data_IF_241895600425
#
_entry.id   IF_241895600425
#
_cell.length_a   1.000
_cell.length_b   1.000
_cell.length_c   1.000
_cell.angle_alpha   90.00
_cell.angle_beta   90.00
_cell.angle_gamma   90.00
#
_symmetry.space_group_name_H-M   'P 1'
#
loop_
_entity.id
_entity.type
_entity.pdbx_description
1 polymer ?
#
# COMPACT_ATOMS: atom_id res chain seq x y z
N UNK A 1 -20.24 27.51 18.60
CA UNK A 1 -21.79 26.93 19.20
C UNK A 1 -22.04 25.97 17.72
N UNK A 2 -21.31 25.56 17.66
CA UNK A 2 -21.54 24.02 16.54
C UNK A 2 -22.04 22.80 16.78
N UNK A 3 -22.38 22.50 17.62
CA UNK A 3 -23.25 20.94 18.38
C UNK A 3 -24.31 21.59 18.16
N UNK A 4 -25.52 20.73 17.39
CA UNK A 4 -27.08 20.37 17.59
C UNK A 4 -28.05 20.85 16.32
N UNK A 5 -27.28 21.01 15.13
CA UNK A 5 -28.38 21.60 14.06
C UNK A 5 -28.25 20.70 12.91
N UNK A 6 -27.35 19.58 13.19
CA UNK A 6 -27.12 18.40 12.05
C UNK A 6 -28.51 17.25 12.35
N UNK A 7 -29.27 17.04 13.10
CA UNK A 7 -29.87 16.79 13.63
C UNK A 7 -31.41 16.63 12.65
N UNK A 8 -31.59 17.58 12.29
CA UNK A 8 -33.03 17.72 11.90
C UNK A 8 -33.69 17.09 10.62
N UNK A 9 -32.75 16.35 9.78
CA UNK A 9 -33.55 15.70 8.65
C UNK A 9 -32.51 14.54 7.52
N UNK A 10 -31.55 13.85 9.01
CA UNK A 10 -30.71 12.24 8.32
C UNK A 10 -31.57 11.37 8.42
N UNK A 11 -32.22 10.53 7.68
CA UNK A 11 -32.45 8.93 8.14
C UNK A 11 -31.44 8.21 9.47
N UNK A 12 -32.52 7.48 10.40
CA UNK A 12 -32.11 7.00 11.88
C UNK A 12 -30.46 6.13 11.12
N UNK A 13 -31.08 5.35 10.03
CA UNK A 13 -29.81 4.45 9.49
C UNK A 13 -28.13 5.39 9.56
N UNK A 14 -28.32 7.01 9.00
CA UNK A 14 -26.78 7.59 9.07
C UNK A 14 -26.71 8.04 10.52
N UNK A 15 -27.60 8.21 11.53
CA UNK A 15 -26.78 8.45 12.62
C UNK A 15 -26.35 7.47 13.40
N UNK A 16 -27.13 6.07 12.99
CA UNK A 16 -26.35 4.70 13.58
C UNK A 16 -24.97 4.55 13.02
N UNK A 17 -24.98 4.56 11.75
CA UNK A 17 -23.64 4.45 10.95
C UNK A 17 -22.56 5.38 11.66
N UNK A 18 -22.68 6.56 11.92
CA UNK A 18 -21.88 7.81 12.26
C UNK A 18 -21.48 7.22 13.90
N UNK A 19 -22.00 7.13 14.47
CA UNK A 19 -21.96 6.32 15.97
C UNK A 19 -21.18 5.39 15.97
N UNK A 20 -21.59 3.80 15.13
CA UNK A 20 -20.43 2.86 15.00
C UNK A 20 -19.20 2.95 14.61
N UNK A 21 -19.25 4.09 13.12
CA UNK A 21 -18.10 4.15 12.85
C UNK A 21 -16.77 5.04 14.23
N UNK A 22 -17.23 6.20 14.35
CA UNK A 22 -17.09 6.71 15.81
C UNK A 22 -16.03 6.34 16.90
N UNK A 23 -16.84 4.91 17.07
CA UNK A 23 -16.49 3.78 18.21
C UNK A 23 -15.48 3.09 17.22
N UNK A 24 -15.98 2.63 16.38
CA UNK A 24 -14.64 1.41 15.72
C UNK A 24 -13.06 2.73 15.09
N UNK A 25 -13.59 4.16 14.99
CA UNK A 25 -12.19 4.57 15.10
C UNK A 25 -11.91 5.13 16.40
N UNK A 26 -12.38 4.94 17.38
CA UNK A 26 -11.86 5.05 19.37
C UNK A 26 -10.58 3.66 18.65
N UNK A 27 -11.16 2.67 19.05
CA UNK A 27 -10.50 1.43 19.16
C UNK A 27 -9.41 1.18 18.61
N UNK A 28 -9.63 2.03 17.08
CA UNK A 28 -8.20 1.54 15.98
C UNK A 28 -7.26 2.38 16.82
N UNK A 29 -7.61 3.89 17.02
CA UNK A 29 -6.59 4.80 17.36
C UNK A 29 -5.76 3.85 19.00
N UNK A 30 -7.08 3.71 19.66
CA UNK A 30 -6.42 3.41 21.29
C UNK A 30 -5.58 2.03 21.06
N UNK A 31 -6.12 0.88 20.15
CA UNK A 31 -4.60 0.04 19.93
C UNK A 31 -3.71 0.45 19.49
N UNK A 32 -3.54 0.87 18.88
CA UNK A 32 -2.66 1.93 17.47
C UNK A 32 -1.41 2.19 18.82
N UNK A 33 -2.13 3.21 19.66
CA UNK A 33 -1.31 4.25 20.65
C UNK A 33 -0.93 2.91 21.59
N UNK A 34 -1.42 2.16 22.06
CA UNK A 34 -1.07 1.34 23.09
C UNK A 34 0.16 0.53 22.38
N UNK A 35 -0.24 0.00 21.03
CA UNK A 35 1.22 -0.60 20.93
C UNK A 35 2.40 0.00 20.36
N UNK A 36 2.17 1.42 19.99
CA UNK A 36 3.13 2.34 19.87
C UNK A 36 4.41 2.91 21.37
N UNK A 37 2.99 2.84 22.59
CA UNK A 37 4.11 2.90 23.80
C UNK A 37 4.47 1.50 24.59
N UNK A 38 4.12 0.33 23.71
CA UNK A 38 4.48 -0.88 24.40
C UNK A 38 6.25 -0.89 23.50
N UNK A 39 6.08 -0.18 22.16
CA UNK A 39 7.41 -0.53 21.36
C UNK A 39 8.22 0.86 22.15
N UNK A 40 8.01 1.62 22.65
CA UNK A 40 8.76 2.89 23.59
C UNK A 40 9.20 2.61 24.27
N UNK A 41 8.56 1.64 25.07
CA UNK A 41 9.27 1.58 26.29
C UNK A 41 10.09 -0.10 26.49
N UNK A 42 9.59 -0.65 25.40
CA UNK A 42 10.93 -2.02 25.30
C UNK A 42 11.56 -1.42 23.96
N UNK A 43 12.10 0.10 24.27
CA UNK A 43 13.28 0.26 22.60
C UNK A 43 14.32 0.15 22.71
N UNK A 44 14.59 -1.30 22.74
CA UNK A 44 15.87 -2.50 22.76
C UNK A 44 16.93 -2.34 21.14
N UNK A 45 15.90 -1.87 19.89
CA UNK A 45 16.41 -1.81 18.72
C UNK A 45 15.76 -0.55 17.96
N UNK A 46 16.35 0.52 17.84
CA UNK A 46 15.55 1.73 17.45
C UNK A 46 15.70 1.91 16.42
N UNK A 47 16.77 1.10 15.28
CA UNK A 47 16.62 1.20 14.06
C UNK A 47 15.36 0.29 13.34
N UNK A 48 14.76 -0.43 13.99
CA UNK A 48 13.89 -1.42 13.50
C UNK A 48 12.56 -0.96 14.29
N UNK A 49 12.33 -0.34 15.36
CA UNK A 49 11.48 -0.18 15.84
C UNK A 49 10.55 1.45 15.43
N UNK A 50 11.69 2.32 14.94
CA UNK A 50 11.18 3.49 14.68
C UNK A 50 10.26 3.52 13.28
N UNK A 51 11.18 2.64 11.91
CA UNK A 51 10.39 2.34 11.04
C UNK A 51 9.36 1.48 11.18
N UNK A 52 8.80 0.17 12.04
CA UNK A 52 7.41 -0.14 12.57
C UNK A 52 6.54 1.10 13.22
N UNK A 53 7.38 1.73 14.09
CA UNK A 53 6.06 2.43 14.51
C UNK A 53 5.95 3.24 13.43
N UNK A 54 6.66 3.93 12.39
CA UNK A 54 5.63 4.44 11.00
C UNK A 54 4.96 3.62 10.07
N UNK A 55 4.70 2.23 10.20
CA UNK A 55 3.79 1.29 9.79
C UNK A 55 2.36 1.34 10.47
N UNK A 56 2.74 1.07 11.56
CA UNK A 56 1.91 0.91 12.85
C UNK A 56 0.85 2.67 12.36
N UNK A 57 1.24 3.91 12.40
CA UNK A 57 0.89 4.96 12.36
C UNK A 57 -0.14 5.13 11.07
N UNK A 58 0.03 4.20 10.10
CA UNK A 58 -1.03 3.74 9.04
C UNK A 58 -1.93 3.74 9.39
N UNK A 59 -2.58 2.66 10.47
CA UNK A 59 -3.62 2.33 10.76
C UNK A 59 -4.91 3.46 11.22
N UNK A 60 -3.94 4.32 12.39
CA UNK A 60 -4.87 5.78 12.78
C UNK A 60 -5.42 6.52 11.53
N UNK A 61 -4.22 6.55 11.07
CA UNK A 61 -4.23 7.96 9.99
C UNK A 61 -5.47 7.46 9.03
N UNK A 62 -5.81 6.06 8.68
CA UNK A 62 -6.74 5.78 7.48
C UNK A 62 -7.81 5.40 8.37
N UNK A 63 -8.31 5.03 9.88
CA UNK A 63 -9.48 5.49 10.26
C UNK A 63 -9.90 6.63 10.63
N UNK A 64 -8.68 7.80 11.05
CA UNK A 64 -9.64 8.91 11.11
C UNK A 64 -9.57 9.86 9.91
N UNK A 65 -8.85 9.39 8.85
CA UNK A 65 -9.76 9.65 7.09
C UNK A 65 -10.81 9.60 6.80
N UNK A 66 -10.83 8.35 6.96
CA UNK A 66 -12.57 7.50 6.97
C UNK A 66 -13.28 8.25 7.25
N UNK A 67 -13.46 8.85 8.71
CA UNK A 67 -14.08 9.23 9.59
C UNK A 67 -14.65 10.91 9.11
N UNK A 68 -13.32 10.93 9.10
CA UNK A 68 -13.41 12.59 8.38
C UNK A 68 -14.36 12.28 6.80
N UNK A 69 -14.10 12.11 5.94
CA UNK A 69 -14.88 11.76 4.80
C UNK A 69 -15.98 11.48 5.27
N UNK A 70 -16.76 10.59 6.15
CA UNK A 70 -18.08 10.48 6.07
C UNK A 70 -18.84 11.73 6.89
N UNK A 71 -18.03 12.39 7.78
CA UNK A 71 -18.05 13.92 8.63
C UNK A 71 -18.64 15.20 7.78
N UNK A 72 -17.60 15.10 6.41
CA UNK A 72 -17.74 16.19 5.50
C UNK A 72 -17.14 15.80 4.17
N UNK A 73 -18.02 16.02 2.81
CA UNK A 73 -17.62 15.31 1.89
C UNK A 73 -16.84 16.48 1.28
N UNK A 74 -16.31 17.69 1.66
CA UNK A 74 -15.21 18.80 0.92
C UNK A 74 -14.18 18.31 1.39
N UNK A 75 -13.70 17.75 2.79
CA UNK A 75 -12.90 17.64 3.37
C UNK A 75 -11.90 16.06 2.74
N UNK A 76 -12.83 15.59 1.89
CA UNK A 76 -12.72 14.22 2.10
C UNK A 76 -11.98 14.06 0.85
N UNK A 77 -11.47 14.72 -0.01
CA UNK A 77 -10.37 15.07 -1.26
C UNK A 77 -9.09 15.87 -0.69
N UNK A 78 -8.93 16.34 0.50
CA UNK A 78 -7.49 16.61 1.51
C UNK A 78 -7.41 15.62 2.28
N UNK A 79 -8.44 14.82 2.57
CA UNK A 79 -8.09 13.40 3.21
C UNK A 79 -7.17 12.76 2.26
N UNK A 80 -7.70 12.14 1.41
CA UNK A 80 -7.14 11.28 0.86
C UNK A 80 -5.56 11.51 0.10
N UNK A 81 -5.83 12.78 0.19
CA UNK A 81 -3.90 13.52 -0.74
C UNK A 81 -3.17 13.47 0.83
N UNK A 82 -3.73 13.37 1.67
CA UNK A 82 -2.90 12.82 2.94
C UNK A 82 -2.80 11.09 3.40
N UNK A 83 -3.79 10.37 3.05
CA UNK A 83 -3.45 9.41 2.99
C UNK A 83 -2.49 8.54 2.15
N UNK A 84 -2.59 9.36 0.84
CA UNK A 84 -1.70 9.17 -0.48
C UNK A 84 -0.27 9.27 0.06
N UNK A 85 0.26 10.38 0.67
CA UNK A 85 1.30 11.03 1.35
C UNK A 85 1.95 9.60 2.19
N UNK A 86 0.45 9.08 3.14
CA UNK A 86 0.94 8.26 4.22
C UNK A 86 1.50 6.85 3.24
N UNK A 87 0.48 6.47 2.61
CA UNK A 87 0.82 5.18 1.63
C UNK A 87 2.32 5.03 1.39
N UNK A 88 2.88 6.23 0.54
CA UNK A 88 4.44 6.49 0.25
C UNK A 88 5.42 6.44 1.11
N UNK A 89 5.28 7.01 2.07
CA UNK A 89 6.00 7.11 3.37
C UNK A 89 6.19 5.74 4.01
N UNK A 90 4.62 4.88 4.65
CA UNK A 90 4.64 3.52 4.97
C UNK A 90 5.52 2.65 3.99
N UNK A 91 5.33 2.58 2.67
CA UNK A 91 6.05 1.67 1.75
C UNK A 91 7.42 1.64 1.70
N UNK A 92 8.25 2.99 2.35
CA UNK A 92 9.62 3.93 2.67
C UNK A 92 9.87 2.91 3.84
N UNK A 93 9.05 3.34 5.02
CA UNK A 93 9.43 2.72 6.25
C UNK A 93 9.73 1.12 6.40
N UNK A 94 8.34 0.33 5.86
CA UNK A 94 8.47 -0.70 5.13
C UNK A 94 9.95 -1.48 4.28
N UNK A 95 10.28 -0.89 4.08
CA UNK A 95 11.25 -1.29 2.86
C UNK A 95 13.36 -1.21 4.18
N UNK A 96 12.47 -0.04 4.85
CA UNK A 96 13.82 0.12 5.65
C UNK A 96 13.65 -0.71 7.07
N UNK A 97 12.85 -1.27 7.54
CA UNK A 97 12.23 -2.17 8.51
C UNK A 97 12.87 -3.42 7.85
N UNK A 98 12.80 -3.62 7.04
CA UNK A 98 13.40 -4.99 6.49
C UNK A 98 14.73 -5.05 6.25
N UNK A 99 14.94 -4.07 6.03
CA UNK A 99 16.66 -3.68 5.74
C UNK A 99 17.29 -3.70 7.45
N UNK A 100 16.16 -2.99 8.50
CA UNK A 100 17.02 -3.26 9.95
C UNK A 100 16.93 -4.31 10.51
N UNK A 101 16.25 -5.31 10.08
CA UNK A 101 15.41 -6.69 10.59
C UNK A 101 17.03 -7.57 10.03
N UNK A 102 17.46 -6.95 8.83
CA UNK A 102 18.87 -7.85 8.42
C UNK A 102 20.19 -7.68 9.06
N UNK A 103 19.88 -6.22 10.07
CA UNK A 103 21.32 -5.82 10.84
C UNK A 103 21.58 -4.83 9.74
N UNK A 104 21.17 -4.20 9.07
CA UNK A 104 21.34 -2.93 8.58
C UNK A 104 21.72 -3.24 6.97
N UNK A 105 22.09 -2.04 6.14
CA UNK A 105 22.53 -2.03 4.90
C UNK A 105 23.63 -2.51 4.32
N UNK A 106 24.75 -2.35 5.18
CA UNK A 106 26.04 -3.01 4.98
C UNK A 106 25.76 -4.75 4.78
N UNK A 107 25.08 -4.79 6.12
CA UNK A 107 25.00 -6.97 5.87
C UNK A 107 24.21 -7.58 5.35
N UNK A 108 22.95 -6.38 4.62
CA UNK A 108 21.96 -6.76 3.62
C UNK A 108 22.94 -7.11 2.28
N UNK A 109 23.47 -5.80 1.92
CA UNK A 109 24.48 -6.23 1.07
C UNK A 109 25.68 -7.25 0.78
N UNK A 110 25.90 -7.75 2.03
CA UNK A 110 27.25 -8.70 2.39
C UNK A 110 26.51 -10.09 2.08
N UNK A 111 25.14 -10.07 2.75
CA UNK A 111 24.45 -10.95 2.84
C UNK A 111 24.21 -11.51 1.26
N UNK A 112 23.52 -10.73 0.33
CA UNK A 112 23.30 -10.72 -1.11
C UNK A 112 24.44 -11.62 -1.68
N UNK A 113 25.61 -10.65 -1.29
CA UNK A 113 26.54 -11.14 -1.92
C UNK A 113 27.15 -12.85 -1.77
N UNK A 114 27.04 -12.77 -0.54
CA UNK A 114 27.00 -14.64 -0.09
C UNK A 114 26.37 -15.26 -1.30
N UNK A 115 25.36 -15.08 -0.60
CA UNK A 115 24.00 -15.65 -2.08
C UNK A 115 24.67 -15.93 -3.06
N UNK A 116 24.82 -15.01 -3.88
CA UNK A 116 25.46 -14.57 -5.21
C UNK A 116 26.60 -15.87 -5.37
N UNK A 117 27.48 -15.80 -4.52
CA UNK A 117 28.55 -16.72 -4.73
C UNK A 117 28.18 -18.06 -4.61
N UNK A 118 27.16 -18.66 -3.88
CA UNK A 118 26.77 -19.57 -3.16
C UNK A 118 25.67 -20.76 -4.72
N UNK A 119 24.92 -19.55 -4.92
CA UNK A 119 24.11 -20.05 -6.23
C UNK A 119 24.90 -20.30 -7.56
N UNK A 120 26.32 -19.87 -7.26
CA UNK A 120 26.91 -19.66 -8.57
C UNK A 120 28.01 -20.84 -8.53
N UNK A 121 27.46 -21.89 -7.35
CA UNK A 121 28.62 -22.91 -6.65
C UNK A 121 27.82 -24.32 -7.03
N UNK A 122 26.20 -24.08 -6.53
CA UNK A 122 25.53 -25.13 -6.55
C UNK A 122 24.58 -25.01 -7.52
N UNK A 123 24.64 -25.22 -8.84
CA UNK A 123 23.78 -25.12 -10.14
C UNK A 123 21.88 -26.14 -9.66
N UNK A 124 22.08 -27.24 -9.07
CA UNK A 124 21.57 -28.23 -9.16
C UNK A 124 20.81 -28.57 -8.49
N UNK A 125 20.34 -27.73 -6.92
CA UNK A 125 19.56 -27.97 -5.89
C UNK A 125 18.63 -26.48 -5.90
N UNK A 126 18.88 -25.59 -6.23
CA UNK A 126 17.67 -24.78 -6.67
C UNK A 126 17.29 -23.75 -7.86
N UNK A 127 16.17 -24.43 -8.44
CA UNK A 127 15.80 -24.11 -9.53
C UNK A 127 15.70 -22.73 -9.79
N UNK A 128 15.34 -21.85 -8.60
CA UNK A 128 14.64 -20.26 -8.37
C UNK A 128 16.25 -19.48 -8.54
N UNK A 129 17.52 -19.89 -9.03
CA UNK A 129 18.86 -18.70 -8.27
C UNK A 129 19.54 -19.72 -9.57
N UNK A 130 19.09 -20.03 -10.82
CA UNK A 130 20.39 -20.67 -11.28
C UNK A 130 21.31 -19.37 -11.78
N UNK A 131 22.79 -19.24 -11.32
CA UNK A 131 23.56 -18.38 -11.57
C UNK A 131 23.96 -16.94 -11.21
N UNK A 132 23.27 -16.61 -9.49
CA UNK A 132 23.41 -15.69 -9.04
C UNK A 132 22.46 -15.23 -9.57
N UNK A 133 21.25 -14.78 -10.36
CA UNK A 133 20.40 -14.08 -10.83
C UNK A 133 19.08 -13.96 -10.47
N UNK A 134 18.06 -12.98 -10.03
CA UNK A 134 16.86 -12.86 -9.66
C UNK A 134 16.24 -13.46 -10.62
N UNK A 135 16.05 -14.50 -10.61
CA UNK A 135 14.78 -14.25 -11.73
C UNK A 135 13.45 -13.49 -11.80
N UNK A 136 12.97 -13.49 -13.10
CA UNK A 136 11.82 -12.62 -13.05
C UNK A 136 10.19 -13.35 -13.50
N UNK A 137 9.62 -13.70 -12.39
CA UNK A 137 8.09 -13.86 -13.18
C UNK A 137 7.51 -14.02 -14.54
N UNK A 138 7.41 -14.81 -15.28
CA UNK A 138 7.19 -14.48 -16.78
C UNK A 138 5.67 -13.96 -16.86
N UNK A 139 5.47 -12.93 -17.55
CA UNK A 139 6.18 -12.44 -18.49
C UNK A 139 7.00 -11.46 -18.82
N UNK A 140 7.68 -11.05 -17.23
CA UNK A 140 8.46 -9.59 -17.12
C UNK A 140 9.71 -10.27 -17.74
N UNK A 141 10.29 -11.23 -17.45
CA UNK A 141 11.73 -12.38 -17.74
C UNK A 141 11.46 -11.89 -19.13
N UNK A 142 10.75 -11.63 -20.02
CA UNK A 142 11.19 -11.59 -21.55
C UNK A 142 11.56 -9.84 -22.27
N UNK A 143 11.56 -8.72 -21.02
CA UNK A 143 11.41 -7.39 -20.97
C UNK A 143 12.21 -6.92 -20.44
N UNK A 144 12.74 -7.30 -19.41
CA UNK A 144 13.37 -7.09 -18.22
C UNK A 144 15.15 -7.53 -18.25
N UNK A 145 15.77 -7.00 -18.44
CA UNK A 145 17.42 -7.35 -17.89
C UNK A 145 17.60 -8.21 -16.44
N UNK A 146 18.11 -9.00 -16.45
CA UNK A 146 18.52 -10.11 -15.74
C UNK A 146 19.50 -9.15 -14.43
N UNK A 147 18.90 -9.51 -12.99
CA UNK A 147 19.79 -8.65 -11.91
C UNK A 147 20.52 -9.30 -11.24
N UNK A 148 21.59 -9.16 -11.64
CA UNK A 148 22.96 -9.84 -10.50
C UNK A 148 22.34 -9.66 -9.32
N UNK A 149 22.64 -10.65 -8.58
CA UNK A 149 22.82 -10.46 -6.68
C UNK A 149 24.44 -9.76 -6.12
N UNK A 150 23.63 -8.71 -5.43
CA UNK A 150 25.02 -7.98 -5.23
C UNK A 150 24.09 -6.14 -4.57
N UNK A 151 25.32 -4.98 -4.89
CA UNK A 151 25.14 -3.92 -4.79
C UNK A 151 24.03 -3.18 -5.58
N UNK A 152 24.39 -3.81 -7.03
CA UNK A 152 23.62 -2.99 -7.71
C UNK A 152 21.87 -3.07 -7.81
N UNK A 153 21.73 -4.28 -7.47
CA UNK A 153 20.45 -5.50 -7.03
C UNK A 153 19.80 -4.50 -6.12
N UNK A 154 20.78 -4.16 -4.80
CA UNK A 154 20.25 -3.59 -3.78
C UNK A 154 19.85 -1.87 -3.97
N UNK A 155 20.97 -1.68 -4.93
CA UNK A 155 20.62 0.20 -5.27
C UNK A 155 19.42 0.01 -6.05
N UNK A 156 18.70 -0.38 -7.28
CA UNK A 156 17.99 -0.85 -7.85
C UNK A 156 16.36 -0.92 -7.35
N UNK A 157 16.02 -1.78 -6.07
CA UNK A 157 15.18 -2.03 -5.23
C UNK A 157 14.96 -0.94 -4.43
N UNK A 158 16.16 0.02 -4.07
CA UNK A 158 15.88 1.21 -3.21
C UNK A 158 15.31 1.99 -3.87
N UNK A 159 15.89 2.07 -5.46
CA UNK A 159 15.42 3.13 -6.37
C UNK A 159 13.98 2.97 -7.06
N UNK A 160 13.66 1.94 -7.03
CA UNK A 160 12.41 1.20 -7.22
C UNK A 160 11.36 2.32 -5.94
N UNK A 161 11.39 1.70 -5.26
CA UNK A 161 10.90 2.50 -4.39
C UNK A 161 11.12 3.55 -3.68
N UNK A 162 11.53 3.97 -3.72
CA UNK A 162 12.03 6.09 -3.51
C UNK A 162 11.49 6.87 -4.92
N UNK A 163 11.55 5.99 -5.97
CA UNK A 163 10.72 6.63 -7.08
C UNK A 163 9.24 6.57 -7.31
N UNK A 164 8.67 5.65 -6.52
CA UNK A 164 7.47 5.42 -6.17
C UNK A 164 6.73 6.55 -5.38
N UNK A 165 7.51 6.68 -4.48
CA UNK A 165 6.91 7.19 -3.68
C UNK A 165 7.05 9.24 -3.89
N UNK A 166 8.72 9.15 -4.79
CA UNK A 166 8.79 10.61 -5.19
C UNK A 166 7.28 10.72 -6.24
N UNK A 167 7.13 9.63 -7.25
CA UNK A 167 6.32 9.88 -7.92
C UNK A 167 4.79 9.94 -7.52
N UNK A 168 4.47 9.54 -6.17
CA UNK A 168 3.16 9.72 -5.56
C UNK A 168 3.33 10.76 -5.37
N UNK A 169 4.36 11.32 -4.28
CA UNK A 169 3.66 13.00 -4.32
C UNK A 169 3.63 13.69 -5.25
N UNK A 170 4.21 13.57 -6.15
CA UNK A 170 4.43 14.50 -7.35
C UNK A 170 2.97 14.51 -7.80
N UNK A 171 2.52 12.90 -8.25
CA UNK A 171 0.96 12.85 -8.64
C UNK A 171 -0.15 13.60 -7.19
N UNK A 172 -0.34 13.35 -6.13
CA UNK A 172 -1.21 14.15 -5.14
C UNK A 172 -0.86 16.07 -5.15
N UNK A 173 0.22 16.34 -6.01
CA UNK A 173 0.38 18.06 -5.82
C UNK A 173 -0.07 18.18 -7.67
N UNK A 174 -0.42 17.17 -8.49
CA UNK A 174 -0.84 17.75 -9.56
C UNK A 174 -1.94 17.73 -9.27
N UNK A 175 -2.82 16.21 -8.44
CA UNK A 175 -4.04 16.26 -8.53
C UNK A 175 -4.87 17.63 -7.54
N UNK A 176 -4.25 18.23 -7.02
CA UNK A 176 -4.19 19.20 -5.68
C UNK A 176 -4.58 20.62 -6.98
N UNK A 177 -3.62 20.50 -7.61
CA UNK A 177 -3.15 21.81 -8.76
C UNK A 177 -4.61 21.51 -9.84
N UNK A 178 -4.88 20.23 -10.49
CA UNK A 178 -5.72 19.96 -11.42
C UNK A 178 -7.33 20.02 -10.97
N UNK A 179 -7.55 19.57 -9.59
CA UNK A 179 -8.53 19.84 -8.41
C UNK A 179 -9.16 21.50 -8.30
N UNK A 180 -8.23 22.04 -8.37
CA UNK A 180 -7.88 23.93 -7.87
C UNK A 180 -8.44 24.27 -9.22
N UNK A 181 -8.34 23.89 -10.60
CA UNK A 181 -8.88 24.13 -12.23
C UNK A 181 -10.28 23.51 -12.55
N UNK A 182 -10.75 22.64 -12.23
CA UNK A 182 -11.79 22.00 -11.89
C UNK A 182 -11.91 20.49 -13.06
N UNK A 183 -10.90 20.22 -12.89
CA UNK A 183 -10.05 19.36 -14.53
C UNK A 183 -10.10 18.03 -14.26
N UNK A 184 -9.60 17.54 -12.44
CA UNK A 184 -9.20 16.64 -12.08
C UNK A 184 -10.14 15.62 -12.25
N UNK A 185 -11.55 15.82 -11.84
CA UNK A 185 -12.50 14.71 -12.28
C UNK A 185 -12.62 13.33 -11.19
N UNK A 186 -12.41 13.65 -10.37
CA UNK A 186 -12.73 12.73 -8.89
C UNK A 186 -13.59 11.54 -9.25
N UNK A 187 -13.01 10.25 -9.35
CA UNK A 187 -13.91 9.15 -10.02
C UNK A 187 -14.51 8.54 -11.11
N UNK A 188 -14.30 9.89 -11.96
CA UNK A 188 -14.58 9.75 -13.56
C UNK A 188 -14.00 9.34 -14.06
N UNK A 189 -14.07 7.94 -15.13
CA UNK A 189 -12.81 7.77 -15.76
C UNK A 189 -13.33 8.18 -17.33
N UNK A 190 -13.36 8.99 -17.55
CA UNK A 190 -13.23 9.91 -18.87
C UNK A 190 -12.06 10.38 -18.94
N UNK A 191 -11.85 10.46 -20.72
CA UNK A 191 -10.57 11.01 -21.48
C UNK A 191 -10.48 12.54 -21.05
N UNK A 192 -11.16 12.98 -20.79
CA UNK A 192 -11.10 14.51 -20.24
C UNK A 192 -10.95 14.97 -19.54
N UNK A 193 -11.05 14.36 -18.65
CA UNK A 193 -10.57 14.72 -16.77
C UNK A 193 -9.17 14.07 -16.67
N UNK A 194 -7.93 14.57 -15.74
CA UNK A 194 -6.79 14.34 -15.43
C UNK A 194 -6.60 13.11 -14.55
N UNK A 195 -7.75 12.73 -13.68
CA UNK A 195 -7.58 11.65 -12.67
C UNK A 195 -7.57 10.30 -13.30
N UNK A 196 -7.82 9.59 -14.38
CA UNK A 196 -6.99 8.74 -15.13
C UNK A 196 -6.02 8.36 -15.24
N UNK A 197 -5.62 9.42 -15.57
CA UNK A 197 -4.10 9.92 -15.87
C UNK A 197 -3.27 9.67 -14.87
N UNK A 198 -3.01 9.95 -13.85
CA UNK A 198 -2.47 9.96 -12.61
C UNK A 198 -2.67 8.91 -11.98
N UNK A 199 -3.81 8.21 -12.16
CA UNK A 199 -4.32 6.91 -11.53
C UNK A 199 -3.58 5.94 -12.40
N UNK A 200 -3.15 6.04 -13.38
CA UNK A 200 -2.50 4.69 -14.11
C UNK A 200 -1.11 4.96 -14.17
N UNK A 201 -0.67 5.86 -13.72
CA UNK A 201 0.72 6.49 -14.07
C UNK A 201 1.28 5.86 -12.50
N UNK A 202 0.36 6.21 -11.40
CA UNK A 202 0.75 5.79 -10.19
C UNK A 202 0.47 4.32 -9.61
N UNK A 203 -0.47 3.54 -10.71
CA UNK A 203 -0.77 2.48 -10.43
C UNK A 203 0.63 1.08 -11.17
N UNK A 204 1.31 1.85 -12.26
CA UNK A 204 2.48 1.21 -12.67
C UNK A 204 3.78 1.52 -12.29
N UNK A 205 4.03 2.55 -11.41
CA UNK A 205 5.15 2.66 -10.37
C UNK A 205 4.97 1.75 -9.30
N UNK A 206 3.47 1.64 -8.93
CA UNK A 206 3.42 1.12 -7.97
C UNK A 206 3.64 -0.48 -7.71
N UNK A 207 3.02 -0.87 -8.81
CA UNK A 207 3.42 -2.22 -9.67
C UNK A 207 4.98 -2.42 -9.21
N UNK A 208 5.91 -1.85 -9.86
CA UNK A 208 7.17 -1.63 -10.25
C UNK A 208 7.72 -1.61 -8.61
N UNK A 209 7.39 -1.08 -7.92
CA UNK A 209 8.13 -0.60 -6.56
C UNK A 209 7.62 -2.35 -5.63
N UNK A 210 6.64 -2.58 -5.97
CA UNK A 210 5.66 -3.68 -5.10
C UNK A 210 6.82 -4.80 -5.85
N UNK A 211 6.96 -4.91 -7.14
CA UNK A 211 7.88 -6.33 -7.85
C UNK A 211 8.99 -5.73 -6.82
N UNK A 212 9.59 -4.97 -6.86
CA UNK A 212 11.07 -4.74 -6.54
C UNK A 212 11.24 -5.57 -4.96
N UNK A 213 10.03 -4.55 -4.55
CA UNK A 213 9.82 -5.29 -3.30
C UNK A 213 10.08 -6.90 -2.42
N UNK A 214 8.93 -7.36 -3.60
CA UNK A 214 8.89 -8.98 -3.76
C UNK A 214 10.13 -9.83 -3.83
N UNK A 215 10.51 -9.08 -4.82
CA UNK A 215 12.44 -9.90 -5.29
C UNK A 215 13.13 -9.28 -4.07
N UNK A 216 13.58 -8.51 -3.53
CA UNK A 216 13.90 -8.19 -2.50
C UNK A 216 14.06 -9.30 -1.28
N UNK A 217 12.19 -9.69 -0.81
CA UNK A 217 12.46 -10.39 -0.12
C UNK A 217 12.42 -11.98 -0.15
N UNK A 218 12.42 -12.29 -1.68
CA UNK A 218 12.75 -13.87 -1.94
C UNK A 218 13.85 -14.10 -2.00
N UNK A 219 15.02 -12.97 -2.31
CA UNK A 219 16.66 -13.48 -1.67
C UNK A 219 16.48 -13.56 0.09
N UNK A 220 15.92 -12.28 0.97
CA UNK A 220 16.10 -12.50 2.45
C UNK A 220 15.12 -13.29 2.68
N UNK A 221 14.49 -13.82 2.52
CA UNK A 221 13.13 -14.87 2.87
C UNK A 221 13.75 -15.87 4.32
N UNK A 222 15.09 -16.26 4.06
CA UNK A 222 15.39 -17.21 4.81
C UNK A 222 16.35 -16.91 5.93
N UNK A 223 16.05 -15.21 6.48
CA UNK A 223 16.93 -14.34 7.32
C UNK A 223 15.55 -14.11 7.87
N UNK A 224 14.39 -13.73 7.32
CA UNK A 224 12.71 -13.25 7.82
C UNK A 224 11.92 -14.22 7.73
N UNK A 225 12.06 -15.41 8.19
CA UNK A 225 11.16 -16.96 7.93
C UNK A 225 10.67 -16.74 9.22
N UNK A 226 11.32 -15.97 10.66
CA UNK A 226 10.33 -16.32 11.73
C UNK A 226 9.18 -15.04 11.74
N UNK A 227 9.26 -13.83 11.15
CA UNK A 227 8.25 -12.82 10.96
C UNK A 227 7.10 -12.78 10.25
N UNK A 228 7.96 -13.47 9.03
CA UNK A 228 7.15 -13.35 7.24
C UNK A 228 6.35 -12.27 6.99
N UNK A 229 7.05 -10.61 7.53
CA UNK A 229 6.09 -9.75 7.21
C UNK A 229 5.43 -9.50 6.27
N UNK A 230 6.38 -9.80 5.15
CA UNK A 230 6.45 -9.06 3.77
C UNK A 230 5.16 -9.82 3.10
N UNK A 231 5.01 -11.28 3.13
CA UNK A 231 3.80 -11.95 2.68
C UNK A 231 2.64 -11.01 2.87
N UNK A 232 2.38 -10.76 4.41
CA UNK A 232 1.22 -10.11 5.16
C UNK A 232 0.84 -8.61 4.16
N UNK A 233 2.19 -7.73 4.27
CA UNK A 233 2.06 -6.11 3.55
C UNK A 233 1.45 -6.32 1.88
N UNK A 234 1.74 -7.52 1.82
CA UNK A 234 1.78 -8.03 0.42
C UNK A 234 0.70 -8.41 -0.55
N UNK A 235 0.03 -9.50 0.24
CA UNK A 235 -2.08 -9.81 -0.06
C UNK A 235 -2.38 -8.68 0.16
N UNK A 236 -2.51 -8.02 1.30
CA UNK A 236 -3.05 -6.62 1.57
C UNK A 236 -2.74 -5.44 0.29
N UNK A 237 -1.79 -5.01 0.06
CA UNK A 237 -1.37 -4.20 -1.31
C UNK A 237 -1.65 -4.99 -2.87
N UNK A 238 -1.41 -6.02 -3.30
CA UNK A 238 -1.94 -6.54 -3.99
C UNK A 238 -3.45 -7.01 -3.99
N UNK A 239 -4.18 -6.69 -3.61
CA UNK A 239 -5.55 -7.18 -2.89
C UNK A 239 -6.12 -5.90 -3.94
N UNK A 240 -5.61 -4.71 -2.97
CA UNK A 240 -6.12 -3.19 -3.45
C UNK A 240 -5.86 -2.82 -4.90
N UNK A 241 -4.73 -3.53 -5.42
CA UNK A 241 -4.17 -2.92 -7.24
C UNK A 241 -5.06 -3.89 -8.06
N UNK A 242 -5.45 -4.93 -7.55
CA UNK A 242 -5.93 -6.16 -8.41
C UNK A 242 -7.22 -5.41 -8.89
N UNK A 243 -8.17 -5.32 -7.85
CA UNK A 243 -9.41 -4.70 -7.58
C UNK A 243 -9.57 -3.56 -8.38
N UNK A 244 -8.25 -2.44 -8.43
CA UNK A 244 -8.36 -1.38 -9.15
C UNK A 244 -8.69 -1.63 -10.75
N UNK A 245 -7.53 -2.31 -11.28
CA UNK A 245 -7.26 -2.97 -12.53
C UNK A 245 -8.68 -3.70 -12.66
N UNK A 246 -9.51 -4.56 -12.21
CA UNK A 246 -10.66 -5.28 -12.24
C UNK A 246 -11.81 -3.98 -12.68
N UNK A 247 -11.43 -2.53 -11.73
CA UNK A 247 -12.53 -1.84 -12.33
C UNK A 247 -12.16 -1.24 -13.10
N UNK A 248 -11.15 -0.71 -13.89
CA UNK A 248 -10.68 -0.46 -15.38
C UNK A 248 -11.33 -1.77 -16.60
N UNK A 249 -10.64 -2.97 -16.05
CA UNK A 249 -11.60 -4.02 -17.45
C UNK A 249 -12.87 -3.83 -17.25
N UNK A 250 -13.56 -3.58 -16.32
CA UNK A 250 -14.84 -3.26 -16.67
C UNK A 250 -15.00 -1.96 -17.17
N UNK A 251 -14.45 -1.32 -16.69
CA UNK A 251 -14.94 0.10 -17.56
C UNK A 251 -14.52 0.23 -18.89
N UNK A 252 -13.62 -0.47 -19.30
CA UNK A 252 -13.57 -1.03 -20.62
C UNK A 252 -14.51 -2.05 -21.21
N UNK A 253 -14.71 -2.52 -20.98
CA UNK A 253 -15.77 -3.81 -21.15
C UNK A 253 -16.96 -2.72 -22.00
N UNK A 254 -17.26 -1.87 -20.33
CA UNK A 254 -18.52 -1.11 -20.63
C UNK A 254 -18.54 -0.39 -21.78
N UNK A 255 -17.28 0.00 -22.13
CA UNK A 255 -16.94 1.14 -23.17
C UNK A 255 -16.71 0.58 -24.57
N UNK A 256 -16.72 -0.72 -24.95
CA UNK A 256 -16.97 -1.12 -26.06
C UNK A 256 -18.77 -1.79 -26.16
N UNK A 257 -19.42 -1.40 -25.18
CA UNK A 257 -20.80 -1.54 -25.60
C UNK A 257 -21.87 -3.09 -25.46
N UNK A 258 -20.42 -3.80 -24.48
CA UNK A 258 -20.83 -5.36 -24.07
C UNK A 258 -22.10 -5.55 -23.22
N UNK A 259 -22.71 -4.38 -22.34
CA UNK A 259 -23.62 -4.33 -21.52
C UNK A 259 -24.31 -3.25 -21.30
N UNK A 260 -25.37 -2.83 -21.97
CA UNK A 260 -26.12 -1.74 -21.84
C UNK A 260 -27.26 -2.27 -20.41
N UNK A 261 -27.34 -1.10 -19.64
CA UNK A 261 -28.23 -0.84 -19.18
C UNK A 261 -28.19 -0.85 -17.44
N UNK A 262 -29.26 -1.37 -16.52
CA UNK A 262 -28.86 -1.74 -15.35
C UNK A 262 -27.71 -2.76 -14.35
N UNK A 263 -26.74 -3.50 -15.32
CA UNK A 263 -26.04 -4.15 -15.05
C UNK A 263 -24.52 -3.23 -14.71
N UNK A 264 -24.80 -2.17 -15.61
CA UNK A 264 -23.34 -1.26 -15.45
C UNK A 264 -23.66 -0.22 -14.15
N UNK A 265 -25.31 0.31 -13.66
CA UNK A 265 -25.29 0.33 -12.32
C UNK A 265 -24.93 -0.38 -11.17
N UNK A 266 -25.18 -1.37 -11.29
CA UNK A 266 -25.01 -2.68 -10.40
C UNK A 266 -23.72 -2.92 -10.16
N UNK A 267 -22.88 -2.86 -11.14
CA UNK A 267 -21.31 -2.99 -10.93
C UNK A 267 -20.53 -1.82 -10.42
N UNK A 268 -21.16 -0.88 -10.97
CA UNK A 268 -20.60 1.22 -10.27
C UNK A 268 -20.90 0.50 -8.75
N UNK A 269 -21.91 -0.08 -8.21
CA UNK A 269 -22.58 -0.09 -6.80
C UNK A 269 -21.80 -1.34 -6.39
N UNK A 270 -21.40 -2.32 -6.86
CA UNK A 270 -20.62 -3.28 -6.41
C UNK A 270 -18.75 -2.86 -5.96
N UNK A 271 -18.62 -2.32 -7.18
CA UNK A 271 -17.10 -1.92 -6.97
C UNK A 271 -16.73 -0.74 -5.96
N UNK A 272 -18.28 0.17 -5.89
CA UNK A 272 -17.89 1.22 -4.46
C UNK A 272 -18.21 -0.09 -3.35
N UNK A 273 -18.94 -0.85 -2.84
CA UNK A 273 -19.52 -1.75 -1.69
C UNK A 273 -18.11 -2.68 -1.54
N UNK A 274 -17.44 -3.27 -2.79
CA UNK A 274 -15.92 -3.74 -2.87
C UNK A 274 -14.64 -3.10 -2.17
N UNK A 275 -14.93 -1.71 -2.54
CA UNK A 275 -13.86 -0.54 -2.00
C UNK A 275 -14.15 -0.42 -0.74
N UNK A 276 -15.48 0.07 -0.22
CA UNK A 276 -15.78 -0.49 1.02
C UNK A 276 -15.19 -1.21 2.09
N UNK A 277 -15.64 -3.12 1.75
CA UNK A 277 -15.38 -3.78 2.21
C UNK A 277 -13.55 -3.87 2.30
N UNK A 278 -12.70 -3.72 1.45
CA UNK A 278 -11.27 -3.10 1.41
C UNK A 278 -11.12 -2.52 2.23
N UNK A 279 -11.38 -1.45 2.36
CA UNK A 279 -10.79 -0.58 3.40
C UNK A 279 -11.73 -1.10 5.08
N UNK A 280 -12.48 -1.42 4.98
CA UNK A 280 -12.29 -2.52 6.46
C UNK A 280 -11.96 -3.84 6.71
N UNK A 281 -11.24 -4.25 5.77
CA UNK A 281 -10.38 -5.30 5.48
C UNK A 281 -8.89 -4.75 5.77
N UNK A 282 -8.64 -3.59 5.05
CA UNK A 282 -7.22 -2.82 5.40
C UNK A 282 -7.26 -2.35 7.33
N UNK A 283 -8.12 -1.86 7.70
CA UNK A 283 -7.60 -1.55 9.06
C UNK A 283 -7.68 -3.34 10.01
N UNK A 284 -8.36 -4.44 9.58
CA UNK A 284 -8.22 -5.24 10.08
C UNK A 284 -6.51 -6.17 9.83
N UNK A 285 -6.67 -6.29 8.72
CA UNK A 285 -5.00 -6.88 8.27
C UNK A 285 -3.95 -6.09 8.64
N UNK A 286 -4.46 -4.46 8.94
CA UNK A 286 -2.72 -3.85 9.13
C UNK A 286 -2.80 -4.04 10.81
N UNK A 287 -3.92 -4.48 11.35
CA UNK A 287 -4.34 -4.66 12.69
C UNK A 287 -3.43 -5.93 12.95
N UNK A 288 -3.78 -6.47 12.09
CA UNK A 288 -3.21 -8.23 12.58
C UNK A 288 -1.61 -8.10 11.62
N UNK A 289 -1.02 -7.50 10.73
CA UNK A 289 -0.08 -7.02 10.34
C UNK A 289 0.98 -6.33 11.78
N UNK A 290 0.28 -5.33 12.04
CA UNK A 290 0.99 -4.95 13.21
C UNK A 290 1.23 -5.97 14.70
N UNK A 291 0.32 -6.26 14.97
CA UNK A 291 0.24 -7.91 16.41
C UNK A 291 1.09 -8.88 15.88
N UNK A 292 1.39 -8.87 14.23
CA UNK A 292 2.23 -10.35 14.40
C UNK A 292 4.09 -9.48 14.17
N UNK A 293 3.63 -8.54 13.61
CA UNK A 293 5.17 -7.29 13.72
C UNK A 293 5.65 -7.19 15.25
N UNK A 294 4.43 -7.45 16.57
CA UNK A 294 4.78 -6.92 17.23
C UNK A 294 5.17 -8.21 18.47
N UNK A 295 4.53 -9.78 17.28
CA UNK A 295 5.07 -10.77 18.77
C UNK A 295 5.88 -11.51 18.14
N UNK A 296 7.42 -12.03 18.07
CA UNK A 296 7.92 -13.00 17.89
C UNK A 296 7.62 -14.06 19.38
#
# INVERSE_FOLDING_TARGET
>A
MWSLNVVSGSSPLYSWALYSAGFSVLVAVVLSMYLIVEHLAAYHQPEEQKFLIGLILMVPVYALESFLSLLDSNAAFNCEIIRDCYEAFALYCFERYLIACLGGEKNTIEFMESQSVVSSSLPLLDDAYAYGVVEHPFPLNCMIREWHLGPDFYQAVKIGIVQYMILKMICALLAMVFQFFGIYGEGKFEWRYAYPYLAVVLNFSQTWALYCLVQFYSVTKNKLAPIKPLAKFLVFKSIVFLTWWQGIAVAFLLSFGAFKGSLAQLLKTRIQDYIICLETDEVKVEIDVSKDLVMP
#
